data_IF_856853343935
#
_entry.id   IF_856853343935
#
_cell.length_a   1.000
_cell.length_b   1.000
_cell.length_c   1.000
_cell.angle_alpha   90.00
_cell.angle_beta   90.00
_cell.angle_gamma   90.00
#
_symmetry.space_group_name_H-M   'P 1'
#
loop_
_entity.id
_entity.type
_entity.pdbx_description
1 polymer ?
#
# COMPACT_ATOMS: atom_id res chain seq x y z
N UNK A 1 -4.96 -10.22 8.53
CA UNK A 1 -4.22 -11.24 9.17
C UNK A 1 -2.71 -10.91 9.02
N UNK A 2 -1.93 -10.82 9.52
CA UNK A 2 -0.60 -10.04 9.30
C UNK A 2 0.28 -11.48 8.84
N UNK A 3 -0.24 -12.22 10.17
CA UNK A 3 0.81 -13.92 9.80
C UNK A 3 0.23 -14.92 8.30
N UNK A 4 -0.95 -14.38 7.99
CA UNK A 4 -1.39 -15.35 6.95
C UNK A 4 -0.77 -14.77 5.80
N UNK A 5 0.03 -14.08 5.42
CA UNK A 5 0.65 -13.13 4.52
C UNK A 5 2.30 -13.87 4.60
N UNK A 6 2.58 -14.38 2.95
CA UNK A 6 4.01 -14.86 2.59
C UNK A 6 5.07 -14.09 1.93
N UNK A 7 6.20 -13.87 2.14
CA UNK A 7 7.18 -12.96 1.55
C UNK A 7 7.22 -13.09 0.11
N UNK A 8 6.99 -14.61 -0.19
CA UNK A 8 6.83 -15.29 -1.25
C UNK A 8 6.05 -14.66 -2.33
N UNK A 9 4.90 -14.06 -1.85
CA UNK A 9 4.03 -14.21 -2.72
C UNK A 9 3.82 -12.24 -2.61
N UNK A 10 4.84 -11.43 -3.05
CA UNK A 10 5.18 -9.67 -2.75
C UNK A 10 3.36 -9.34 -3.62
N UNK A 11 3.19 -9.76 -4.87
CA UNK A 11 2.15 -9.52 -5.89
C UNK A 11 0.80 -9.54 -5.01
N UNK A 12 0.52 -10.53 -4.93
CA UNK A 12 -0.75 -11.19 -4.05
C UNK A 12 -0.77 -10.00 -2.35
N UNK A 13 -0.23 -10.05 -1.52
CA UNK A 13 -0.09 -9.39 -0.82
C UNK A 13 -0.28 -7.85 -0.88
N UNK A 14 0.43 -7.13 -1.76
CA UNK A 14 0.01 -5.62 -2.26
C UNK A 14 -1.44 -5.56 -2.41
N UNK A 15 -1.92 -6.35 -3.65
CA UNK A 15 -2.72 -6.10 -4.50
C UNK A 15 -4.01 -5.87 -3.27
N UNK A 16 -4.04 -7.57 -2.96
CA UNK A 16 -5.65 -7.65 -1.85
C UNK A 16 -5.42 -7.38 -0.75
N UNK A 17 -4.58 -7.95 0.03
CA UNK A 17 -4.98 -7.18 1.56
C UNK A 17 -4.47 -5.66 1.84
N UNK A 18 -2.91 -5.24 1.02
CA UNK A 18 -2.85 -3.99 1.62
C UNK A 18 -3.38 -2.54 0.59
N UNK A 19 -3.22 -2.75 -0.46
CA UNK A 19 -4.02 -1.65 -0.73
C UNK A 19 -5.73 -1.37 -0.84
N UNK A 20 -6.28 -3.10 -0.60
CA UNK A 20 -7.59 -3.00 -0.54
C UNK A 20 -7.92 -2.57 0.90
N UNK A 21 -7.04 -2.92 2.01
CA UNK A 21 -7.27 -2.56 3.48
C UNK A 21 -6.99 -0.76 3.49
N UNK A 22 -6.13 -0.21 2.90
CA UNK A 22 -5.91 1.27 2.73
C UNK A 22 -7.08 1.66 2.09
N UNK A 23 -7.42 1.30 1.10
CA UNK A 23 -9.18 1.88 0.54
C UNK A 23 -9.86 1.57 1.65
N UNK A 24 -10.46 0.57 1.90
CA UNK A 24 -11.66 0.08 2.59
C UNK A 24 -11.62 0.89 4.16
N UNK A 25 -10.21 0.47 4.91
CA UNK A 25 -10.52 1.37 6.14
C UNK A 25 -10.11 3.05 6.40
N UNK A 26 -9.20 3.31 5.57
CA UNK A 26 -8.51 4.48 5.82
C UNK A 26 -9.01 5.16 4.18
N UNK A 27 -9.88 5.07 3.44
CA UNK A 27 -10.34 5.83 1.78
C UNK A 27 -9.05 6.02 1.49
N UNK A 28 -7.74 5.48 1.50
CA UNK A 28 -6.46 6.54 0.44
C UNK A 28 -7.04 5.41 -0.61
N UNK A 29 -6.73 6.44 -2.08
CA UNK A 29 -7.17 5.63 -3.09
C UNK A 29 -5.96 4.86 -4.06
N UNK A 30 -6.00 3.56 -4.24
CA UNK A 30 -5.00 2.67 -5.39
C UNK A 30 -4.69 4.06 -5.86
N UNK A 31 -3.29 4.51 -5.95
CA UNK A 31 -2.56 5.34 -6.40
C UNK A 31 -1.58 4.66 -7.13
N UNK A 32 -1.03 3.60 -6.21
CA UNK A 32 0.55 2.56 -7.24
C UNK A 32 -0.78 1.34 -7.53
N UNK A 33 -0.01 1.21 -8.61
CA UNK A 33 0.06 -0.46 -9.17
C UNK A 33 0.63 -1.17 -8.69
N UNK A 34 0.13 -2.59 -7.78
CA UNK A 34 1.20 -3.58 -7.54
C UNK A 34 1.50 -4.24 -8.26
N UNK A 35 1.71 -4.55 -9.45
CA UNK A 35 2.75 -4.95 -10.24
C UNK A 35 3.88 -3.71 -10.57
N UNK A 36 3.56 -2.58 -10.88
CA UNK A 36 5.03 -1.66 -11.32
C UNK A 36 5.94 -1.88 -9.59
N UNK A 37 4.87 -1.48 -8.21
CA UNK A 37 6.25 -1.55 -7.45
C UNK A 37 6.94 -3.01 -7.01
N UNK A 38 5.87 -4.10 -7.19
CA UNK A 38 6.74 -5.67 -7.11
C UNK A 38 7.69 -5.65 -8.18
N UNK A 39 7.18 -5.70 -9.86
CA UNK A 39 8.20 -6.25 -10.50
C UNK A 39 9.34 -4.75 -11.23
N UNK A 40 8.82 -4.02 -10.85
CA UNK A 40 10.36 -2.78 -10.83
C UNK A 40 11.13 -2.58 -9.96
N UNK A 41 12.42 -2.80 -10.28
CA UNK A 41 13.70 -2.99 -9.60
C UNK A 41 13.76 -1.53 -8.61
N UNK A 42 13.75 -1.05 -9.53
CA UNK A 42 13.28 0.51 -8.71
C UNK A 42 12.36 1.46 -9.17
N UNK A 43 11.09 1.20 -8.46
CA UNK A 43 10.09 2.01 -8.50
C UNK A 43 9.96 3.58 -8.33
N UNK A 44 9.32 4.25 -8.71
CA UNK A 44 9.20 5.82 -9.03
C UNK A 44 8.92 6.43 -7.64
N UNK A 45 10.64 7.01 -6.87
CA UNK A 45 10.56 7.67 -5.33
C UNK A 45 9.64 8.25 -4.90
N UNK A 46 8.99 9.17 -6.00
CA UNK A 46 8.32 10.15 -5.72
C UNK A 46 6.77 9.92 -5.71
N UNK A 47 6.39 8.51 -6.45
CA UNK A 47 5.16 7.79 -6.51
C UNK A 47 4.93 7.10 -5.30
N UNK A 48 6.00 6.47 -4.73
CA UNK A 48 6.04 5.69 -3.22
C UNK A 48 5.70 6.64 -2.09
N UNK A 49 6.47 7.94 -1.94
CA UNK A 49 6.53 8.70 -1.21
C UNK A 49 5.45 8.98 -0.58
N UNK A 50 4.42 9.93 -2.11
CA UNK A 50 3.55 10.79 -2.49
C UNK A 50 2.31 9.33 -1.57
N UNK A 51 2.16 8.33 -1.87
CA UNK A 51 1.34 7.05 -1.37
C UNK A 51 1.85 6.92 0.10
N UNK A 52 2.85 6.90 0.72
CA UNK A 52 3.15 6.83 2.02
C UNK A 52 2.64 8.41 3.18
N UNK A 53 2.86 9.04 2.35
CA UNK A 53 2.66 10.08 2.78
C UNK A 53 0.94 10.40 2.65
N UNK A 54 0.01 9.88 1.94
CA UNK A 54 -1.52 9.90 1.97
C UNK A 54 -1.91 8.81 3.43
N UNK A 55 -0.99 7.83 3.02
CA UNK A 55 -1.34 7.20 4.22
C UNK A 55 -1.08 7.88 5.75
N UNK A 56 0.10 7.99 6.02
CA UNK A 56 0.23 8.75 7.06
C UNK A 56 -0.66 10.07 7.70
N UNK A 57 -0.97 10.82 6.62
CA UNK A 57 -1.90 11.65 6.76
C UNK A 57 -3.64 11.42 6.79
N UNK A 58 -3.68 9.96 6.72
CA UNK A 58 -5.07 8.99 7.45
C UNK A 58 -4.69 8.77 8.21
N UNK A 59 -4.07 8.26 8.91
CA UNK A 59 -3.58 7.63 10.24
C UNK A 59 -3.80 8.57 11.44
N UNK A 60 -2.78 10.09 10.56
CA UNK A 60 -2.97 11.07 11.61
C UNK A 60 -3.98 11.94 12.31
N UNK A 61 -4.75 12.18 11.38
CA UNK A 61 -6.16 12.92 11.30
C UNK A 61 -6.77 11.97 11.51
N UNK A 62 -6.78 10.51 12.12
CA UNK A 62 -7.65 9.69 12.65
C UNK A 62 -6.99 9.87 14.40
N UNK A 63 -7.65 10.48 14.86
CA UNK A 63 -7.45 11.21 16.58
C UNK A 63 -8.18 9.09 17.01
N UNK A 64 -7.54 8.42 17.62
CA UNK A 64 -7.87 7.90 18.77
C UNK A 64 -9.49 7.48 19.12
#
# INVERSE_FOLDING_TARGET
DFESLSKDNALENNELPAFRVAEQHFGVPKLLDPCDVVNTKDPDEISIMTYVSSLYRCLKDRKP
#
